data_IF_810259905178
#
_entry.id   IF_810259905178
#
_cell.length_a   1.000
_cell.length_b   1.000
_cell.length_c   1.000
_cell.angle_alpha   90.00
_cell.angle_beta   90.00
_cell.angle_gamma   90.00
#
_symmetry.space_group_name_H-M   'P 1'
#
loop_
_entity.id
_entity.type
_entity.pdbx_description
1 polymer ?
#
# COMPACT_ATOMS: atom_id res chain seq x y z
N UNK A 1 25.91 4.04 16.94
CA UNK A 1 26.03 5.52 17.99
C UNK A 1 25.04 6.29 17.18
N UNK A 2 23.53 6.43 17.78
CA UNK A 2 21.88 7.57 17.48
C UNK A 2 21.65 6.55 15.69
N UNK A 3 21.08 5.63 16.25
CA UNK A 3 19.54 5.09 15.36
C UNK A 3 18.67 6.43 15.94
N UNK A 4 18.99 7.47 14.84
CA UNK A 4 17.58 8.30 15.31
C UNK A 4 16.45 7.42 15.11
N UNK A 5 15.67 7.29 15.84
CA UNK A 5 14.58 6.79 15.48
C UNK A 5 13.60 8.02 14.76
N UNK A 6 13.64 7.22 12.91
CA UNK A 6 12.54 8.27 12.65
C UNK A 6 11.39 8.26 12.31
N UNK A 7 10.43 9.19 13.37
CA UNK A 7 9.23 9.39 13.35
C UNK A 7 8.31 9.32 12.42
N UNK A 8 7.42 8.22 11.98
CA UNK A 8 6.72 7.75 10.94
C UNK A 8 6.18 9.29 10.22
N UNK A 9 5.88 9.56 9.01
CA UNK A 9 5.73 10.42 8.18
C UNK A 9 4.47 11.34 8.58
N UNK A 10 3.43 10.02 9.39
CA UNK A 10 2.29 10.55 9.40
C UNK A 10 2.07 11.11 10.83
N UNK A 11 3.35 10.76 11.84
CA UNK A 11 3.13 11.65 13.39
C UNK A 11 4.03 13.27 12.97
N UNK A 12 4.97 13.59 11.61
CA UNK A 12 5.19 14.48 11.08
C UNK A 12 3.98 15.32 10.46
N UNK A 13 2.82 14.62 10.11
CA UNK A 13 1.74 15.70 10.07
C UNK A 13 0.99 16.34 11.28
N UNK A 14 0.95 15.03 12.07
CA UNK A 14 0.39 15.52 13.36
C UNK A 14 1.14 16.47 14.08
N UNK A 15 2.31 16.49 14.16
CA UNK A 15 3.68 17.43 14.31
C UNK A 15 3.41 18.64 13.64
N UNK A 16 3.38 18.69 12.29
CA UNK A 16 3.12 20.07 11.78
C UNK A 16 1.39 20.87 12.00
N UNK A 17 0.40 20.27 11.84
CA UNK A 17 -0.34 20.82 12.52
C UNK A 17 -1.21 21.12 13.95
N UNK A 18 -0.13 20.76 15.17
CA UNK A 18 0.50 21.12 16.14
C UNK A 18 1.48 22.69 16.08
N UNK A 19 2.59 22.46 15.35
CA UNK A 19 3.52 23.38 15.29
C UNK A 19 2.91 24.54 14.79
N UNK A 20 2.08 24.62 13.51
CA UNK A 20 1.42 25.69 13.17
C UNK A 20 0.04 26.29 13.52
N UNK A 21 -0.08 25.53 15.16
CA UNK A 21 -1.49 26.01 15.79
C UNK A 21 -2.60 25.98 15.23
N UNK A 22 -3.03 24.87 14.43
CA UNK A 22 -4.29 24.34 13.73
C UNK A 22 -4.97 23.70 15.06
N UNK A 23 -3.97 22.24 15.69
CA UNK A 23 -4.20 21.64 16.73
C UNK A 23 -3.61 21.83 17.88
N UNK A 24 -4.47 22.31 19.17
CA UNK A 24 -3.60 21.63 20.31
C UNK A 24 -3.04 20.92 20.44
N UNK A 25 -2.30 20.36 21.60
CA UNK A 25 -1.90 19.23 22.13
C UNK A 25 -3.22 18.71 22.89
N UNK A 26 -3.48 19.28 23.72
CA UNK A 26 -4.96 19.29 24.16
C UNK A 26 -6.05 18.35 23.59
N UNK A 27 -6.46 19.43 21.84
CA UNK A 27 -7.61 18.77 21.35
C UNK A 27 -7.02 17.43 20.50
N UNK A 28 -5.62 17.54 20.38
CA UNK A 28 -4.97 15.85 19.46
C UNK A 28 -4.84 14.82 20.94
N UNK A 29 -4.56 15.03 21.83
CA UNK A 29 -5.11 14.07 23.35
C UNK A 29 -6.27 13.30 23.02
N UNK A 30 -7.37 14.80 23.10
CA UNK A 30 -8.74 14.40 23.46
C UNK A 30 -9.32 13.72 21.98
N UNK A 31 -9.18 14.23 20.68
CA UNK A 31 -9.19 13.44 19.63
C UNK A 31 -8.62 12.08 19.74
N UNK A 32 -7.48 11.58 20.00
CA UNK A 32 -7.08 10.86 20.02
C UNK A 32 -7.88 9.50 20.95
N UNK A 33 -8.03 10.45 22.31
CA UNK A 33 -8.72 9.40 23.43
C UNK A 33 -10.29 9.37 23.20
N UNK A 34 -11.18 10.12 22.43
CA UNK A 34 -12.76 10.05 22.01
C UNK A 34 -12.27 8.54 21.32
N UNK A 35 -11.49 8.86 20.04
CA UNK A 35 -11.04 7.50 19.12
C UNK A 35 -11.19 6.02 19.56
N UNK A 36 -10.09 5.99 20.71
CA UNK A 36 -10.10 4.76 21.69
C UNK A 36 -10.87 4.26 22.67
N UNK A 37 -11.62 5.50 23.00
CA UNK A 37 -12.82 5.09 23.88
C UNK A 37 -13.93 4.60 23.19
N UNK A 38 -14.34 4.88 21.90
CA UNK A 38 -15.41 4.61 20.66
C UNK A 38 -15.57 3.33 20.12
N UNK A 39 -13.99 2.74 20.03
CA UNK A 39 -14.02 1.08 19.35
C UNK A 39 -12.94 0.34 20.20
N UNK A 40 -13.09 0.59 21.56
CA UNK A 40 -12.52 -0.36 22.01
C UNK A 40 -11.23 -1.30 22.19
N UNK A 41 -10.32 -0.33 21.12
CA UNK A 41 -9.16 -0.91 20.86
C UNK A 41 -7.82 -0.74 21.73
N UNK A 42 -6.82 -1.89 21.74
CA UNK A 42 -5.62 -2.21 22.42
C UNK A 42 -4.78 -1.01 21.70
N UNK A 43 -3.86 -0.84 22.21
CA UNK A 43 -2.73 0.28 21.96
C UNK A 43 -2.18 0.28 20.83
N UNK A 44 -1.88 -0.92 20.30
CA UNK A 44 -0.98 -1.41 19.73
C UNK A 44 -1.67 -1.49 17.92
N UNK A 45 -3.36 -1.83 18.20
CA UNK A 45 -4.31 -2.23 17.00
C UNK A 45 -4.22 -0.90 16.02
N UNK A 46 -4.73 0.52 16.93
CA UNK A 46 -4.78 1.74 16.79
C UNK A 46 -4.05 2.32 15.65
N UNK A 47 -2.69 2.51 16.09
CA UNK A 47 -1.65 3.17 15.68
C UNK A 47 -1.57 3.16 14.24
N UNK A 48 -1.82 1.86 14.04
CA UNK A 48 -1.70 1.03 12.40
C UNK A 48 -3.01 1.10 11.34
N UNK A 49 -3.99 1.13 12.18
CA UNK A 49 -5.03 1.28 11.74
C UNK A 49 -5.88 2.45 11.22
N UNK A 50 -6.15 3.53 12.21
CA UNK A 50 -6.76 4.81 12.12
C UNK A 50 -5.88 6.17 11.49
N UNK A 51 -4.81 5.73 11.30
CA UNK A 51 -3.46 6.27 10.45
C UNK A 51 -3.70 5.82 9.07
N UNK A 52 -3.63 4.73 8.90
CA UNK A 52 -4.16 4.06 7.47
C UNK A 52 -5.54 5.29 6.83
N UNK A 53 -6.62 4.73 7.43
CA UNK A 53 -7.95 5.16 7.22
C UNK A 53 -7.78 7.14 7.37
N UNK A 54 -7.27 7.79 7.50
CA UNK A 54 -7.31 9.10 7.93
C UNK A 54 -6.05 9.11 6.42
N UNK A 55 -5.01 8.57 6.63
CA UNK A 55 -4.39 8.60 5.24
C UNK A 55 -5.34 8.95 3.78
N UNK A 56 -5.82 7.78 3.92
CA UNK A 56 -6.60 6.92 2.85
C UNK A 56 -7.73 8.01 2.67
N UNK A 57 -8.31 8.19 3.68
CA UNK A 57 -9.48 9.56 3.19
C UNK A 57 -9.08 10.88 2.73
N UNK A 58 -7.51 11.01 3.41
CA UNK A 58 -7.42 12.50 2.66
C UNK A 58 -6.72 12.13 1.31
N UNK A 59 -6.20 11.23 1.35
CA UNK A 59 -5.92 11.06 -0.59
C UNK A 59 -7.11 11.10 -1.44
N UNK A 60 -7.81 10.41 -1.54
CA UNK A 60 -9.78 9.67 -2.14
C UNK A 60 -10.01 11.23 -2.33
N UNK A 61 -9.94 12.14 -0.47
CA UNK A 61 -10.58 13.71 -1.26
C UNK A 61 -9.99 14.96 -1.86
N UNK A 62 -8.44 14.26 -1.89
CA UNK A 62 -7.64 15.27 -2.86
C UNK A 62 -7.31 14.63 -4.25
N UNK A 63 -7.53 13.39 -4.69
CA UNK A 63 -7.77 12.53 -6.02
C UNK A 63 -9.26 12.61 -6.60
N UNK A 64 -9.04 13.27 -8.30
CA UNK A 64 -10.48 12.95 -8.62
C UNK A 64 -10.84 11.32 -8.83
N UNK A 65 -10.31 10.40 -8.22
CA UNK A 65 -10.26 8.79 -8.33
C UNK A 65 -11.82 8.75 -7.26
N UNK A 66 -12.62 7.78 -8.12
CA UNK A 66 -13.50 7.36 -7.05
C UNK A 66 -13.07 5.80 -6.99
N UNK A 67 -13.23 5.01 -6.38
CA UNK A 67 -12.82 3.53 -6.10
C UNK A 67 -14.80 3.28 -5.80
N UNK A 68 -14.60 1.52 -6.29
CA UNK A 68 -15.69 0.91 -5.21
C UNK A 68 -15.64 0.69 -3.73
N UNK A 69 -16.30 -0.03 -3.32
CA UNK A 69 -16.13 -0.12 -1.58
C UNK A 69 -14.97 -1.35 -1.48
N UNK A 70 -14.95 -2.21 -2.36
CA UNK A 70 -13.93 -3.50 -2.85
C UNK A 70 -12.68 -2.62 -3.27
N UNK A 71 -12.61 -1.43 -4.05
CA UNK A 71 -11.53 -1.25 -4.40
C UNK A 71 -11.19 0.07 -3.44
N UNK A 72 -11.34 0.28 -2.72
CA UNK A 72 -11.19 0.77 -1.13
C UNK A 72 -10.69 0.03 -0.42
N UNK A 73 -11.11 -1.44 -0.09
CA UNK A 73 -10.76 -2.18 0.76
C UNK A 73 -9.44 -2.43 0.21
N UNK A 74 -8.93 -2.93 -0.88
CA UNK A 74 -8.20 -3.18 -1.86
C UNK A 74 -6.53 -2.68 -1.09
N UNK A 75 -6.79 -1.20 -1.47
CA UNK A 75 -5.77 -0.22 -1.26
C UNK A 75 -5.68 -0.04 -0.06
N UNK A 76 -6.97 0.09 1.04
CA UNK A 76 -6.44 -0.23 2.68
C UNK A 76 -5.54 -1.28 3.25
N UNK A 77 -5.47 -2.51 2.48
CA UNK A 77 -5.06 -3.84 2.57
C UNK A 77 -3.57 -3.61 2.09
N UNK A 78 -3.46 -2.99 1.19
CA UNK A 78 -2.10 -2.84 0.27
C UNK A 78 -1.57 -1.82 1.34
N UNK A 79 -1.59 -0.60 1.64
CA UNK A 79 -1.32 -0.09 2.86
C UNK A 79 -0.74 -0.27 3.93
N UNK A 80 -1.73 -1.72 4.41
CA UNK A 80 -1.38 -2.16 5.59
C UNK A 80 -0.16 -3.40 5.38
N UNK A 81 -0.23 -3.90 4.43
CA UNK A 81 0.83 -4.79 3.93
C UNK A 81 1.99 -4.17 3.55
N UNK A 82 1.90 -2.88 2.77
CA UNK A 82 3.48 -2.40 2.57
C UNK A 82 4.20 -1.66 4.18
N UNK A 83 3.32 -1.14 5.54
CA UNK A 83 3.87 -1.09 6.42
C UNK A 83 4.43 -1.94 6.96
N UNK A 84 3.70 -3.21 7.00
CA UNK A 84 4.09 -4.54 8.08
C UNK A 84 5.31 -4.98 7.42
N UNK A 85 5.00 -5.15 6.13
CA UNK A 85 6.24 -6.18 5.55
C UNK A 85 7.55 -4.90 4.64
N UNK A 86 7.33 -3.85 4.44
CA UNK A 86 7.87 -2.61 3.68
C UNK A 86 8.87 -1.87 4.61
N UNK A 87 7.70 -1.59 5.34
CA UNK A 87 8.07 -0.61 5.95
C UNK A 87 7.26 0.98 6.66
N UNK A 88 7.23 1.46 6.79
CA UNK A 88 6.46 3.30 7.10
C UNK A 88 6.39 4.40 6.69
N UNK A 89 8.15 4.35 6.09
CA UNK A 89 9.14 4.69 5.29
C UNK A 89 8.54 5.49 3.90
N UNK A 90 7.50 5.94 3.92
CA UNK A 90 7.01 5.59 2.51
C UNK A 90 5.88 7.34 2.72
N UNK A 91 5.80 8.03 0.97
CA UNK A 91 4.88 9.08 0.79
C UNK A 91 4.38 8.27 -0.29
N UNK A 92 3.02 8.58 -0.11
CA UNK A 92 2.20 8.28 -1.33
C UNK A 92 2.42 9.60 -2.52
N UNK A 93 2.19 9.08 -3.35
CA UNK A 93 2.22 10.19 -4.75
C UNK A 93 0.06 10.61 -5.00
N UNK A 94 0.64 11.06 -6.30
CA UNK A 94 -0.80 11.32 -6.65
C UNK A 94 -1.46 10.26 -7.14
N UNK A 95 -2.53 10.08 -6.46
CA UNK A 95 -3.36 8.51 -7.61
C UNK A 95 -3.71 9.58 -8.38
N UNK A 96 -3.93 8.48 -10.07
CA UNK A 96 -4.60 8.60 -10.99
C UNK A 96 -5.17 7.49 -11.96
N UNK A 97 -5.69 7.99 -13.09
CA UNK A 97 -6.24 6.91 -13.64
C UNK A 97 -4.93 6.63 -14.66
N UNK A 98 -4.18 5.32 -15.22
CA UNK A 98 -3.15 5.05 -16.03
C UNK A 98 -4.18 4.55 -17.10
N UNK A 99 -3.19 4.73 -17.90
CA UNK A 99 -4.04 3.98 -19.51
C UNK A 99 -2.63 3.06 -19.90
N UNK A 100 -1.54 3.48 -19.44
CA UNK A 100 -0.36 2.82 -19.46
C UNK A 100 0.49 3.08 -18.69
N UNK A 101 1.17 2.17 -18.58
CA UNK A 101 2.59 2.12 -17.50
C UNK A 101 4.41 1.74 -18.06
N UNK A 102 4.74 2.19 -17.46
CA UNK A 102 6.31 1.44 -18.33
C UNK A 102 6.60 0.18 -17.39
N UNK A 103 7.16 -0.71 -18.31
CA UNK A 103 7.43 -2.23 -17.67
C UNK A 103 8.90 -1.87 -17.25
N UNK A 104 9.13 -2.66 -16.34
CA UNK A 104 10.35 -2.79 -15.56
C UNK A 104 10.78 -4.10 -14.60
N UNK A 105 10.75 -4.27 -13.64
CA UNK A 105 10.73 -5.26 -13.07
C UNK A 105 9.28 -5.22 -12.93
N UNK A 106 7.78 -5.82 -13.54
CA UNK A 106 6.93 -5.89 -13.05
C UNK A 106 5.71 -7.11 -13.15
N UNK A 107 5.14 -7.39 -12.21
CA UNK A 107 4.72 -8.89 -11.67
C UNK A 107 2.97 -8.25 -11.88
N UNK A 108 2.20 -8.92 -12.70
CA UNK A 108 0.65 -9.04 -12.49
C UNK A 108 0.04 -10.41 -12.36
N UNK A 109 -1.24 -9.97 -11.54
CA UNK A 109 -1.86 -11.26 -11.24
C UNK A 109 -3.58 -10.96 -11.15
N UNK A 110 -4.14 -12.18 -11.75
CA UNK A 110 -5.27 -11.82 -11.99
C UNK A 110 -6.38 -12.32 -10.49
N UNK A 111 -6.86 -11.96 -10.22
CA UNK A 111 -8.40 -12.35 -9.33
C UNK A 111 -9.62 -12.34 -10.36
N UNK A 112 -10.60 -13.28 -9.94
CA UNK A 112 -11.78 -14.05 -10.91
C UNK A 112 -12.48 -14.35 -10.46
N UNK A 113 -13.69 -14.71 -10.66
CA UNK A 113 -14.96 -15.18 -10.15
C UNK A 113 -16.15 -14.24 -10.45
N UNK A 114 -16.50 -14.28 -9.31
CA UNK A 114 -17.90 -13.27 -9.31
C UNK A 114 -17.88 -11.66 -10.32
N UNK A 115 -16.38 -11.40 -10.28
CA UNK A 115 -15.87 -10.52 -11.23
C UNK A 115 -14.41 -10.65 -11.62
N UNK A 116 -13.98 -9.93 -11.97
CA UNK A 116 -12.48 -9.69 -12.10
C UNK A 116 -11.41 -8.28 -11.95
N UNK A 117 -10.18 -8.64 -11.15
CA UNK A 117 -9.79 -7.82 -10.85
C UNK A 117 -8.13 -7.95 -11.46
N UNK A 118 -7.35 -6.88 -12.03
CA UNK A 118 -6.00 -7.37 -12.56
C UNK A 118 -5.27 -6.06 -11.71
N UNK A 119 -4.16 -7.16 -10.77
CA UNK A 119 -3.34 -6.22 -10.14
C UNK A 119 -1.77 -6.04 -10.33
N UNK A 120 -1.30 -4.93 -10.13
CA UNK A 120 0.17 -4.68 -10.68
C UNK A 120 1.06 -4.41 -9.83
N UNK A 121 2.08 -5.13 -9.75
CA UNK A 121 3.52 -4.36 -8.69
C UNK A 121 4.87 -3.88 -9.82
N UNK A 122 4.91 -2.95 -10.43
CA UNK A 122 6.25 -2.35 -11.04
C UNK A 122 7.25 -1.36 -10.60
N UNK A 123 8.36 -1.58 -10.43
CA UNK A 123 9.40 -0.39 -9.98
C UNK A 123 10.56 -0.59 -11.05
N UNK A 124 11.57 -0.02 -10.60
CA UNK A 124 13.16 -0.13 -11.26
C UNK A 124 13.66 -1.30 -10.36
N UNK A 125 14.65 -1.98 -11.45
CA UNK A 125 15.70 -3.16 -10.58
C UNK A 125 15.99 -2.85 -9.51
N UNK A 126 16.71 -1.41 -9.37
CA UNK A 126 17.50 -1.37 -8.14
C UNK A 126 16.73 -1.32 -7.00
N UNK A 127 15.35 -0.78 -7.67
CA UNK A 127 13.94 -0.68 -6.62
C UNK A 127 13.54 -1.90 -5.96
N UNK A 128 13.41 -2.82 -7.03
CA UNK A 128 12.96 -4.55 -6.73
C UNK A 128 13.88 -5.25 -5.74
N UNK A 129 14.89 -4.75 -6.19
CA UNK A 129 15.97 -5.35 -4.91
C UNK A 129 16.10 -5.36 -3.87
N UNK A 130 15.86 -3.66 -3.42
CA UNK A 130 15.38 -3.14 -1.70
C UNK A 130 14.63 -3.72 -1.33
N UNK A 131 13.28 -3.69 -2.25
CA UNK A 131 11.89 -4.07 -1.82
C UNK A 131 12.12 -5.46 -1.33
N UNK A 132 12.62 -6.30 -2.21
CA UNK A 132 12.49 -7.27 -1.72
C UNK A 132 13.82 -7.97 -0.64
N UNK A 133 14.51 -7.05 -0.60
CA UNK A 133 15.70 -7.13 0.58
C UNK A 133 14.97 -6.92 1.77
N UNK A 134 13.87 -5.67 2.31
CA UNK A 134 13.18 -5.32 3.17
C UNK A 134 12.04 -6.35 3.43
N UNK A 135 11.37 -7.04 2.56
CA UNK A 135 10.08 -7.80 2.30
C UNK A 135 10.45 -9.60 2.71
N UNK A 136 11.81 -10.18 2.61
CA UNK A 136 12.18 -11.19 3.10
C UNK A 136 13.19 -11.36 4.43
N UNK A 137 13.17 -9.90 4.08
CA UNK A 137 14.35 -9.61 5.71
C UNK A 137 16.29 -9.84 5.44
N UNK A 138 16.07 -9.84 4.50
CA UNK A 138 17.56 -10.32 3.71
C UNK A 138 18.14 -9.48 3.13
N UNK A 139 19.24 -9.64 2.65
CA UNK A 139 20.24 -8.81 1.89
C UNK A 139 20.23 -9.21 0.08
N UNK A 140 19.49 -8.37 -1.01
CA UNK A 140 20.19 -8.98 -2.09
C UNK A 140 20.71 -8.25 -2.57
N UNK A 141 21.70 -8.39 -3.91
CA UNK A 141 23.08 -7.86 -4.23
C UNK A 141 22.29 -7.47 -6.10
N UNK A 142 21.68 -8.50 -6.49
CA UNK A 142 21.40 -8.52 -7.59
C UNK A 142 19.87 -8.74 -7.67
N UNK A 143 19.60 -8.88 -8.85
CA UNK A 143 17.95 -8.96 -9.70
C UNK A 143 18.30 -10.45 -9.68
N UNK A 144 17.53 -11.20 -9.47
CA UNK A 144 17.74 -13.00 -9.38
C UNK A 144 16.12 -13.68 -9.54
N UNK A 145 16.39 -14.53 -9.10
CA UNK A 145 15.15 -15.53 -9.60
C UNK A 145 14.20 -15.05 -8.16
N UNK A 146 15.44 -14.78 -6.85
CA UNK A 146 14.86 -14.81 -5.50
C UNK A 146 14.49 -13.45 -5.08
N UNK A 147 14.31 -12.43 -5.98
CA UNK A 147 14.18 -11.00 -6.23
C UNK A 147 12.43 -11.01 -6.77
N UNK A 148 12.64 -11.62 -8.23
CA UNK A 148 11.60 -11.69 -8.87
C UNK A 148 10.17 -12.29 -7.79
N UNK A 149 10.75 -13.75 -7.67
CA UNK A 149 9.84 -14.33 -6.47
C UNK A 149 9.35 -13.89 -5.45
N UNK A 150 9.99 -12.93 -4.63
CA UNK A 150 10.26 -12.06 -3.79
C UNK A 150 8.49 -11.05 -4.27
N UNK A 151 8.85 -10.53 -5.35
CA UNK A 151 7.79 -9.52 -5.91
C UNK A 151 6.52 -10.49 -6.28
N UNK A 152 6.53 -11.80 -6.70
CA UNK A 152 5.40 -12.54 -6.69
C UNK A 152 4.60 -13.05 -5.77
N UNK A 153 5.31 -13.70 -4.71
CA UNK A 153 4.92 -13.26 -3.17
C UNK A 153 4.37 -12.66 -2.55
N UNK A 154 4.87 -11.39 -2.53
CA UNK A 154 4.10 -10.30 -2.05
C UNK A 154 2.22 -9.57 -3.05
N UNK A 155 2.76 -10.11 -4.22
CA UNK A 155 1.54 -9.24 -4.82
C UNK A 155 0.53 -10.88 -4.54
N UNK A 156 0.59 -11.70 -4.08
CA UNK A 156 0.09 -12.81 -4.20
C UNK A 156 -0.82 -13.00 -2.95
N UNK A 157 -0.22 -12.62 -1.81
CA UNK A 157 0.11 -12.13 -0.33
C UNK A 157 -1.11 -11.51 -0.13
N UNK A 158 -1.55 -9.97 -1.48
CA UNK A 158 -1.88 -9.28 -1.00
C UNK A 158 -3.32 -9.36 -1.16
N UNK A 159 -3.41 -10.01 -2.92
CA UNK A 159 -4.21 -10.66 -3.63
C UNK A 159 -5.40 -11.34 -2.85
N UNK A 160 -4.56 -12.38 -1.85
CA UNK A 160 -4.72 -13.34 -1.10
C UNK A 160 -5.85 -13.10 -0.01
N UNK A 161 -5.38 -11.84 0.85
CA UNK A 161 -6.27 -11.19 2.07
C UNK A 161 -7.14 -10.19 1.82
N UNK A 162 -7.16 -10.05 0.29
CA UNK A 162 -8.36 -8.92 0.04
C UNK A 162 -9.26 -10.12 -0.26
N UNK A 163 -9.18 -11.44 -1.43
CA UNK A 163 -10.31 -12.06 -1.32
C UNK A 163 -10.64 -12.93 -0.09
N UNK A 164 -9.85 -12.87 0.68
CA UNK A 164 -10.58 -13.27 2.56
C UNK A 164 -11.36 -12.53 3.29
N UNK A 165 -11.11 -11.01 2.82
CA UNK A 165 -11.77 -10.30 3.22
C UNK A 165 -13.17 -9.69 2.50
N UNK A 166 -12.93 -9.88 1.33
CA UNK A 166 -14.34 -9.63 0.42
C UNK A 166 -15.03 -11.14 0.47
N UNK A 167 -14.59 -11.84 1.13
CA UNK A 167 -15.61 -13.48 1.29
C UNK A 167 -15.99 -13.50 2.69
N UNK A 168 -15.70 -12.59 3.31
CA UNK A 168 -15.90 -12.50 4.57
C UNK A 168 -17.16 -11.54 5.22
N UNK A 169 -16.90 -10.49 4.21
CA UNK A 169 -17.98 -9.54 4.72
C UNK A 169 -19.45 -9.34 3.15
N UNK A 170 -18.89 -10.37 2.10
CA UNK A 170 -20.01 -10.71 1.21
C UNK A 170 -19.99 -12.30 0.60
N UNK A 171 -21.02 -12.46 0.66
CA UNK A 171 -20.96 -13.86 -0.08
C UNK A 171 -20.12 -14.29 -1.70
N UNK A 172 -19.33 -13.11 -1.73
CA UNK A 172 -18.67 -13.18 -3.28
C UNK A 172 -17.49 -14.33 -3.27
N UNK A 173 -17.46 -15.12 -4.20
CA UNK A 173 -16.56 -16.07 -4.92
C UNK A 173 -15.60 -15.93 -5.48
N UNK A 174 -14.12 -15.62 -5.09
CA UNK A 174 -13.52 -15.23 -6.01
C UNK A 174 -11.79 -16.27 -5.75
N UNK A 175 -11.48 -16.06 -6.60
CA UNK A 175 -10.08 -16.94 -6.82
C UNK A 175 -9.17 -16.30 -7.46
N UNK A 176 -7.60 -16.56 -7.25
CA UNK A 176 -6.39 -16.04 -7.56
C UNK A 176 -5.85 -17.09 -8.93
N UNK A 177 -5.34 -16.11 -10.18
CA UNK A 177 -4.45 -16.85 -10.95
C UNK A 177 -2.91 -16.65 -10.22
N UNK A 178 -2.30 -17.33 -11.18
CA UNK A 178 -0.73 -17.41 -10.92
C UNK A 178 0.08 -16.25 -11.42
N UNK A 179 0.74 -15.53 -10.52
CA UNK A 179 1.42 -14.19 -10.65
C UNK A 179 2.25 -14.18 -12.33
N UNK A 180 2.40 -13.42 -13.05
CA UNK A 180 3.34 -13.56 -14.19
C UNK A 180 3.56 -12.15 -14.61
N UNK A 181 5.92 -12.39 -14.63
CA UNK A 181 6.54 -11.53 -15.37
C UNK A 181 5.53 -10.71 -16.61
N UNK A 182 5.30 -9.55 -16.86
CA UNK A 182 5.28 -8.50 -17.57
C UNK A 182 6.48 -7.99 -18.25
N UNK A 183 6.92 -8.49 -19.52
CA UNK A 183 8.31 -7.89 -20.32
C UNK A 183 7.51 -7.19 -21.41
N UNK A 184 8.76 -6.30 -21.70
CA UNK A 184 8.50 -4.90 -22.79
C UNK A 184 8.93 -3.61 -22.41
N UNK A 185 8.77 -2.58 -23.00
CA UNK A 185 8.90 -1.54 -22.62
C UNK A 185 7.73 -0.44 -21.91
N UNK A 186 6.49 -1.11 -22.28
CA UNK A 186 5.54 -0.18 -21.97
C UNK A 186 4.29 -1.79 -22.25
N UNK A 187 3.21 -1.07 -21.10
CA UNK A 187 1.99 -2.02 -20.53
C UNK A 187 0.86 -1.12 -20.79
N UNK A 188 -0.21 -1.46 -21.88
CA UNK A 188 -1.53 -0.59 -21.96
C UNK A 188 -2.60 -1.39 -21.67
N UNK A 189 -3.26 -1.20 -20.49
CA UNK A 189 -4.38 -1.29 -20.08
C UNK A 189 -5.67 -0.95 -20.93
N UNK A 190 -6.42 -2.35 -21.49
CA UNK A 190 -7.62 -2.46 -21.96
C UNK A 190 -8.65 -1.41 -21.24
N UNK A 191 -8.60 -1.50 -19.71
CA UNK A 191 -9.83 -1.19 -19.09
C UNK A 191 -9.25 -0.10 -18.05
N UNK A 192 -10.19 0.66 -17.52
CA UNK A 192 -10.00 1.10 -16.50
C UNK A 192 -8.69 1.11 -15.03
N UNK A 193 -7.26 1.66 -15.40
CA UNK A 193 -6.63 1.47 -14.39
C UNK A 193 -6.32 2.57 -13.48
N UNK A 194 -5.74 2.14 -11.94
CA UNK A 194 -5.16 3.24 -11.01
C UNK A 194 -4.24 3.12 -10.67
N UNK A 195 -3.59 3.89 -10.11
CA UNK A 195 -2.04 4.14 -9.95
C UNK A 195 -1.76 4.67 -8.53
N UNK A 196 -1.30 3.76 -8.29
CA UNK A 196 -0.46 4.13 -6.63
C UNK A 196 0.69 4.38 -6.70
N UNK A 197 1.19 5.24 -6.87
CA UNK A 197 3.09 5.11 -6.40
C UNK A 197 3.27 5.86 -5.33
N UNK A 198 3.92 4.41 -4.48
CA UNK A 198 4.45 4.36 -3.37
C UNK A 198 6.25 4.76 -3.36
N UNK A 199 6.25 6.02 -2.75
CA UNK A 199 7.93 6.30 -2.98
C UNK A 199 8.65 6.20 -1.82
N UNK A 200 9.35 5.34 -1.59
CA UNK A 200 10.37 5.06 -0.20
C UNK A 200 11.58 5.92 -0.76
N UNK A 201 12.06 5.91 0.10
CA UNK A 201 13.86 6.55 0.58
C UNK A 201 14.87 5.68 -0.56
N UNK A 202 14.36 4.55 -1.09
CA UNK A 202 15.20 3.37 -2.06
C UNK A 202 14.81 4.14 -3.33
N UNK A 203 13.14 4.40 -3.49
CA UNK A 203 12.96 4.25 -5.04
C UNK A 203 11.20 4.19 -4.98
N UNK A 204 10.47 4.24 -6.01
CA UNK A 204 9.41 4.53 -6.40
C UNK A 204 8.97 2.90 -6.96
N UNK A 205 7.60 2.83 -5.88
CA UNK A 205 6.64 1.19 -6.17
C UNK A 205 5.51 1.58 -6.67
N UNK A 206 5.23 0.98 -8.06
CA UNK A 206 3.59 1.27 -8.65
C UNK A 206 2.87 0.43 -8.57
#
# INVERSE_FOLDING_TARGET
ELLKEQKPAFLSLGQVLLDDGILSNSDFEQIMNDYRSKNGLVESDIEDSAVVRNLFRNLFVSSNVSLSRNGQMFVELLFNDFIRFIGDDFTLGGISEAKEIPVKCCVKQEIFGDYAIRTYISMEKDVAIAFASRYVKDTFNDYDEYVQASLEDFLNLQNGLFIVNVSNDSSTELTIGAPEHITGDTFSFENKAYHFPFMFPFGTVN
#
